data_IF_410996327076
#
_entry.id   IF_410996327076
#
_cell.length_a   1.000
_cell.length_b   1.000
_cell.length_c   1.000
_cell.angle_alpha   90.00
_cell.angle_beta   90.00
_cell.angle_gamma   90.00
#
_symmetry.space_group_name_H-M   'P 1'
#
loop_
_entity.id
_entity.type
_entity.pdbx_description
1 polymer ?
#
# COMPACT_ATOMS: atom_id res chain seq x y z
N UNK A 1 -12.13 -7.95 -10.71
CA UNK A 1 -13.40 -7.54 -11.37
C UNK A 1 -13.20 -7.96 -12.80
N UNK A 2 -13.86 -8.54 -13.19
CA UNK A 2 -14.07 -9.83 -14.23
C UNK A 2 -14.89 -8.85 -15.39
N UNK A 3 -15.72 -7.72 -15.70
CA UNK A 3 -15.99 -6.91 -16.78
C UNK A 3 -14.93 -5.70 -16.89
N UNK A 4 -14.23 -5.33 -16.15
CA UNK A 4 -12.80 -4.70 -16.14
C UNK A 4 -11.92 -5.28 -16.78
N UNK A 5 -11.58 -6.33 -16.98
CA UNK A 5 -10.91 -6.67 -17.60
C UNK A 5 -11.02 -7.72 -19.29
N UNK A 6 -12.90 -7.84 -19.28
CA UNK A 6 -12.59 -8.08 -20.95
C UNK A 6 -13.32 -6.74 -21.50
N UNK A 7 -13.54 -5.29 -20.59
CA UNK A 7 -13.41 -4.26 -21.54
C UNK A 7 -12.06 -3.62 -21.64
N UNK A 8 -10.68 -4.16 -20.67
CA UNK A 8 -9.37 -3.90 -21.11
C UNK A 8 -8.66 -4.97 -22.13
N UNK A 9 -9.46 -6.08 -21.94
CA UNK A 9 -9.26 -6.33 -23.40
C UNK A 9 -9.32 -6.24 -24.85
N UNK A 10 -10.61 -5.80 -24.56
CA UNK A 10 -11.59 -5.46 -25.93
C UNK A 10 -10.59 -4.10 -26.38
N UNK A 11 -10.17 -2.96 -25.08
CA UNK A 11 -9.71 -1.82 -25.56
C UNK A 11 -8.10 -1.93 -26.34
N UNK A 12 -7.84 -2.76 -25.61
CA UNK A 12 -6.16 -3.70 -26.35
C UNK A 12 -6.10 -4.32 -27.74
N UNK A 13 -7.13 -4.84 -27.82
CA UNK A 13 -7.72 -5.21 -28.91
C UNK A 13 -7.62 -4.44 -30.00
N UNK A 14 -8.38 -3.24 -30.09
CA UNK A 14 -8.82 -2.17 -30.88
C UNK A 14 -7.77 -1.41 -30.92
N UNK A 15 -6.91 -1.36 -30.44
CA UNK A 15 -5.49 -0.93 -30.29
C UNK A 15 -4.81 -1.24 -31.46
N UNK A 16 -4.64 -2.53 -31.65
CA UNK A 16 -3.90 -3.29 -32.50
C UNK A 16 -4.66 -3.21 -34.22
N UNK A 17 -6.00 -3.22 -33.76
CA UNK A 17 -6.80 -3.08 -34.85
C UNK A 17 -6.44 -1.94 -35.68
N UNK A 18 -6.42 -0.80 -34.70
CA UNK A 18 -6.16 0.69 -35.56
C UNK A 18 -4.68 0.71 -35.30
N UNK A 19 -3.65 -0.36 -35.19
CA UNK A 19 -2.18 -0.23 -35.38
C UNK A 19 -1.83 -0.88 -36.62
N UNK A 20 -2.59 -2.08 -37.14
CA UNK A 20 -3.14 -3.06 -38.42
C UNK A 20 -3.90 -1.56 -39.22
N UNK A 21 -4.53 -1.28 -39.14
CA UNK A 21 -5.19 -0.54 -40.15
C UNK A 21 -4.23 1.14 -40.57
N UNK A 22 -3.59 1.22 -39.63
CA UNK A 22 -2.58 2.43 -39.82
C UNK A 22 -1.76 2.03 -41.71
N UNK A 23 -1.08 0.96 -40.32
CA UNK A 23 0.30 0.70 -40.91
C UNK A 23 -0.07 -0.13 -42.73
N UNK A 24 -1.42 -0.70 -42.62
CA UNK A 24 -2.34 -0.50 -44.28
C UNK A 24 -2.81 0.64 -45.29
N UNK A 25 -2.69 1.65 -44.54
CA UNK A 25 -3.67 2.77 -44.61
C UNK A 25 -2.49 3.89 -44.38
N UNK A 26 -1.31 4.44 -45.15
CA UNK A 26 -0.62 5.03 -44.39
C UNK A 26 -0.85 7.18 -44.70
N UNK A 27 -1.95 7.27 -45.79
CA UNK A 27 -2.82 8.36 -46.17
C UNK A 27 -4.41 8.25 -44.86
N UNK A 28 -4.07 7.36 -44.31
CA UNK A 28 -5.08 7.92 -43.13
C UNK A 28 -5.12 7.86 -42.15
N UNK A 29 -5.72 9.29 -41.50
CA UNK A 29 -5.47 9.69 -40.07
C UNK A 29 -6.24 8.36 -38.96
N UNK A 30 -5.85 8.38 -38.38
CA UNK A 30 -5.89 6.71 -36.96
C UNK A 30 -5.57 6.94 -36.05
N UNK A 31 -6.60 7.04 -35.34
CA UNK A 31 -6.38 7.03 -33.63
C UNK A 31 -7.01 6.40 -32.76
N UNK A 32 -6.34 5.81 -31.38
CA UNK A 32 -6.93 5.01 -30.38
C UNK A 32 -7.01 5.83 -29.28
N UNK A 33 -8.14 6.42 -29.13
CA UNK A 33 -8.65 7.21 -27.57
C UNK A 33 -8.48 6.59 -26.41
N UNK A 34 -7.97 6.90 -25.68
CA UNK A 34 -7.87 5.96 -24.34
C UNK A 34 -7.95 6.98 -23.60
N UNK A 35 -8.81 7.65 -23.09
CA UNK A 35 -8.51 9.02 -22.40
C UNK A 35 -8.90 8.17 -20.65
N UNK A 36 -8.67 9.70 -19.83
CA UNK A 36 -9.01 9.31 -18.29
C UNK A 36 -10.26 9.86 -18.04
N UNK A 37 -11.03 9.92 -16.79
CA UNK A 37 -12.41 10.15 -16.78
C UNK A 37 -12.39 11.88 -16.91
N UNK A 38 -13.35 12.05 -17.49
CA UNK A 38 -14.06 13.28 -17.43
C UNK A 38 -14.42 14.56 -16.27
N UNK A 39 -14.06 15.21 -16.22
CA UNK A 39 -15.30 16.31 -15.51
C UNK A 39 -16.53 16.60 -15.46
N UNK A 40 -16.69 15.63 -16.19
CA UNK A 40 -18.89 15.61 -16.69
C UNK A 40 -18.93 14.13 -17.58
N UNK A 41 -19.99 14.28 -18.10
CA UNK A 41 -20.62 12.92 -18.65
C UNK A 41 -20.91 11.85 -17.57
N UNK A 42 -20.37 10.61 -17.86
CA UNK A 42 -20.42 9.40 -17.20
C UNK A 42 -20.20 9.37 -15.94
N UNK A 43 -19.53 10.36 -15.46
CA UNK A 43 -18.65 10.40 -13.78
C UNK A 43 -19.45 11.38 -13.26
N UNK A 44 -20.06 11.02 -12.22
CA UNK A 44 -20.67 12.18 -11.09
C UNK A 44 -19.76 12.62 -10.01
N UNK A 45 -20.56 13.63 -9.23
CA UNK A 45 -19.54 14.24 -8.44
C UNK A 45 -18.69 13.25 -7.31
N UNK A 46 -19.46 11.99 -7.08
CA UNK A 46 -19.27 11.22 -5.70
C UNK A 46 -17.90 10.06 -6.63
N UNK A 47 -18.43 9.93 -7.72
CA UNK A 47 -17.45 9.31 -8.21
C UNK A 47 -16.18 9.72 -8.76
N UNK A 48 -16.02 10.93 -9.46
CA UNK A 48 -15.12 12.43 -9.46
C UNK A 48 -14.28 12.07 -7.88
N UNK A 49 -14.48 12.13 -6.59
CA UNK A 49 -13.94 12.19 -5.40
C UNK A 49 -13.63 10.59 -5.32
N UNK A 50 -14.34 9.65 -5.78
CA UNK A 50 -12.88 8.19 -6.20
C UNK A 50 -12.04 8.00 -6.68
N UNK A 51 -12.45 8.32 -8.01
CA UNK A 51 -10.69 8.40 -8.57
C UNK A 51 -10.30 9.35 -8.12
N UNK A 52 -10.40 10.93 -8.19
CA UNK A 52 -9.19 11.78 -7.65
C UNK A 52 -8.98 11.11 -5.95
N UNK A 53 -9.58 10.14 -5.23
CA UNK A 53 -8.50 9.69 -3.50
C UNK A 53 -8.20 8.65 -4.62
N UNK A 54 -8.21 7.73 -5.35
CA UNK A 54 -7.16 7.05 -6.13
C UNK A 54 -5.81 7.50 -7.24
N UNK A 55 -5.93 9.10 -6.98
CA UNK A 55 -4.59 9.87 -7.55
C UNK A 55 -4.95 9.74 -9.35
N UNK A 56 -6.42 9.44 -9.60
CA UNK A 56 -6.49 10.03 -11.17
C UNK A 56 -7.42 10.77 -11.46
N UNK A 57 -6.90 12.30 -11.38
CA UNK A 57 -7.97 13.34 -11.37
C UNK A 57 -8.65 13.19 -12.87
N UNK A 58 -9.56 13.84 -12.76
CA UNK A 58 -10.51 13.79 -14.28
C UNK A 58 -10.14 14.63 -14.94
N UNK A 59 -10.17 14.74 -16.04
CA UNK A 59 -9.43 15.92 -17.23
C UNK A 59 -10.77 17.22 -17.01
N UNK A 60 -10.27 18.37 -16.87
CA UNK A 60 -11.44 19.56 -17.20
C UNK A 60 -12.11 19.58 -18.54
N UNK A 61 -13.24 19.22 -18.65
CA UNK A 61 -13.97 19.02 -19.87
C UNK A 61 -13.72 20.51 -20.94
N UNK A 62 -13.48 21.70 -20.70
CA UNK A 62 -12.50 22.45 -21.75
C UNK A 62 -11.23 21.91 -22.80
N UNK A 63 -10.73 21.29 -21.57
CA UNK A 63 -8.72 20.81 -21.91
C UNK A 63 -9.25 19.63 -22.71
N UNK A 64 -10.03 18.53 -22.66
CA UNK A 64 -10.41 17.56 -22.91
C UNK A 64 -11.55 18.06 -24.48
N UNK A 65 -11.77 19.04 -24.21
CA UNK A 65 -12.21 18.58 -25.49
C UNK A 65 -11.14 19.67 -26.53
N UNK A 66 -10.28 20.65 -26.08
CA UNK A 66 -9.07 21.62 -26.81
C UNK A 66 -8.38 20.10 -27.55
N UNK A 67 -8.07 19.44 -26.15
CA UNK A 67 -7.14 18.34 -27.03
C UNK A 67 -7.44 17.38 -27.83
N UNK A 68 -9.06 17.02 -28.29
CA UNK A 68 -9.43 16.16 -29.00
C UNK A 68 -9.36 16.66 -30.40
N UNK A 69 -9.81 18.08 -30.46
CA UNK A 69 -8.79 18.67 -31.45
C UNK A 69 -7.81 18.81 -32.48
N UNK A 70 -7.16 18.68 -31.02
CA UNK A 70 -5.58 19.11 -31.51
C UNK A 70 -5.21 17.23 -32.33
N UNK A 71 -6.04 16.55 -31.58
CA UNK A 71 -5.64 15.05 -31.86
C UNK A 71 -6.22 14.66 -33.78
N UNK A 72 -7.24 15.05 -33.71
CA UNK A 72 -7.91 14.80 -35.20
C UNK A 72 -8.05 16.02 -35.90
N UNK A 73 -7.39 16.98 -35.77
CA UNK A 73 -6.51 18.54 -36.57
C UNK A 73 -5.52 18.30 -36.76
N UNK A 74 -4.18 17.68 -35.75
CA UNK A 74 -2.71 17.77 -36.22
C UNK A 74 -2.13 17.03 -37.19
N UNK A 75 -0.98 17.41 -37.22
CA UNK A 75 -0.47 16.49 -38.63
C UNK A 75 -0.18 15.48 -38.70
N UNK A 76 0.06 14.70 -39.56
CA UNK A 76 -0.56 13.51 -40.34
C UNK A 76 1.61 12.99 -39.93
N UNK A 77 1.52 12.95 -38.67
CA UNK A 77 3.15 12.63 -38.32
C UNK A 77 3.24 10.63 -38.54
N UNK A 78 4.09 10.86 -39.73
CA UNK A 78 4.72 9.34 -39.99
C UNK A 78 5.26 8.93 -39.10
N UNK A 79 5.52 8.03 -38.42
CA UNK A 79 5.74 7.44 -36.93
C UNK A 79 4.90 7.54 -36.03
N UNK A 80 4.38 7.97 -35.73
CA UNK A 80 3.80 7.75 -34.28
C UNK A 80 2.44 6.92 -33.85
N UNK A 81 2.28 6.07 -33.70
CA UNK A 81 1.59 5.14 -32.76
C UNK A 81 0.24 5.29 -32.89
N UNK A 82 -0.92 4.88 -33.21
CA UNK A 82 -2.48 5.51 -33.37
C UNK A 82 -2.72 5.71 -31.99
N UNK A 83 -2.30 5.48 -30.87
CA UNK A 83 -3.10 4.73 -29.36
C UNK A 83 -2.19 5.97 -28.58
N UNK A 84 -3.54 7.06 -28.37
CA UNK A 84 -3.08 8.41 -27.55
C UNK A 84 -3.86 7.96 -26.21
N UNK A 85 -2.98 8.18 -25.29
CA UNK A 85 -3.44 7.87 -23.66
C UNK A 85 -3.59 9.99 -23.18
N UNK A 86 -4.33 10.39 -22.59
CA UNK A 86 -4.56 11.21 -22.16
C UNK A 86 -5.08 11.50 -20.45
N UNK A 87 -4.71 11.98 -19.26
CA UNK A 87 -4.93 11.80 -18.19
C UNK A 87 -5.09 12.91 -17.39
N UNK A 88 -5.64 13.79 -16.50
CA UNK A 88 -4.88 14.52 -15.97
C UNK A 88 -3.99 14.56 -14.82
N UNK A 89 -3.03 15.77 -14.91
CA UNK A 89 -1.38 15.40 -14.37
C UNK A 89 -0.46 15.45 -15.26
N UNK A 90 0.41 15.41 -14.65
CA UNK A 90 1.83 15.75 -15.41
C UNK A 90 2.27 13.58 -16.05
N UNK A 91 3.32 13.86 -16.77
CA UNK A 91 3.36 12.38 -17.53
C UNK A 91 3.65 11.28 -16.80
N UNK A 92 3.77 11.67 -14.91
CA UNK A 92 4.01 10.79 -14.27
C UNK A 92 2.84 10.39 -13.86
N UNK A 93 1.46 10.61 -14.19
CA UNK A 93 -0.10 10.38 -13.47
C UNK A 93 -0.34 8.85 -14.52
N UNK A 94 0.16 8.92 -15.99
CA UNK A 94 0.06 7.99 -16.71
C UNK A 94 1.26 7.08 -17.11
N UNK A 95 1.17 5.69 -16.42
CA UNK A 95 2.02 4.88 -16.37
C UNK A 95 2.49 4.33 -17.75
N UNK A 96 2.17 4.57 -18.48
CA UNK A 96 2.57 4.32 -20.28
C UNK A 96 3.38 4.44 -20.89
N UNK A 97 4.60 3.81 -20.30
CA UNK A 97 6.12 3.48 -21.36
C UNK A 97 5.42 3.45 -22.78
N UNK A 98 5.78 4.00 -23.74
CA UNK A 98 6.33 4.05 -25.03
C UNK A 98 7.84 4.60 -25.92
N UNK A 99 8.67 3.76 -25.20
CA UNK A 99 9.92 4.35 -26.00
C UNK A 99 10.90 5.41 -26.00
N UNK A 100 11.88 5.24 -25.21
CA UNK A 100 12.87 5.93 -25.16
C UNK A 100 13.14 7.41 -25.20
N UNK A 101 13.72 7.71 -23.56
CA UNK A 101 14.25 8.74 -23.39
C UNK A 101 14.00 9.20 -21.61
N UNK A 102 14.63 8.82 -20.96
CA UNK A 102 13.87 9.22 -19.80
C UNK A 102 14.80 11.19 -19.94
N UNK A 103 14.03 11.95 -20.31
CA UNK A 103 14.37 12.81 -19.61
C UNK A 103 14.52 13.17 -17.81
N UNK A 104 15.61 14.21 -17.38
CA UNK A 104 16.08 14.08 -15.91
C UNK A 104 14.88 14.07 -15.20
N UNK A 105 14.64 12.81 -14.45
CA UNK A 105 13.84 12.75 -13.37
C UNK A 105 14.44 13.18 -12.01
N UNK A 106 13.75 13.95 -11.40
CA UNK A 106 14.56 14.64 -10.48
C UNK A 106 15.40 13.82 -9.11
N UNK A 107 16.55 13.97 -9.16
CA UNK A 107 17.34 13.21 -9.16
C UNK A 107 17.33 12.13 -7.85
N UNK A 108 16.71 10.92 -8.12
CA UNK A 108 15.98 9.98 -6.61
C UNK A 108 17.41 9.58 -6.49
N UNK A 109 17.86 9.91 -5.38
CA UNK A 109 18.63 9.59 -3.93
C UNK A 109 18.41 8.12 -3.45
N UNK A 110 19.35 7.27 -3.64
CA UNK A 110 19.00 5.87 -3.29
C UNK A 110 20.16 6.18 -1.80
N UNK A 111 19.10 5.97 -1.03
CA UNK A 111 19.74 5.80 0.41
C UNK A 111 19.74 4.39 0.99
N UNK A 112 19.60 3.11 0.51
CA UNK A 112 19.86 2.41 0.64
C UNK A 112 19.63 1.20 0.02
N UNK A 113 20.13 -0.02 -0.12
CA UNK A 113 20.44 -1.38 -0.90
C UNK A 113 20.04 -2.90 -0.09
N UNK A 114 18.91 -2.81 -0.10
CA UNK A 114 18.56 -4.32 0.86
C UNK A 114 18.64 -5.51 -0.17
N UNK A 115 19.05 -6.38 0.51
CA UNK A 115 19.57 -7.91 -0.47
C UNK A 115 18.69 -8.89 0.55
N UNK A 116 17.55 -9.15 -0.48
CA UNK A 116 16.27 -10.60 0.55
C UNK A 116 16.56 -11.79 -0.41
N UNK A 117 17.38 -12.77 0.60
CA UNK A 117 17.66 -14.27 -0.05
C UNK A 117 17.11 -14.83 1.60
N UNK A 118 16.72 -16.14 1.18
CA UNK A 118 16.08 -16.98 2.44
C UNK A 118 17.37 -17.29 3.20
N UNK A 119 18.47 -17.02 2.99
CA UNK A 119 19.31 -17.41 4.18
C UNK A 119 19.64 -16.23 5.36
N UNK A 120 19.29 -15.09 4.44
CA UNK A 120 19.63 -13.82 5.19
C UNK A 120 17.36 -13.62 6.31
N UNK A 121 16.84 -13.74 5.19
CA UNK A 121 15.48 -13.87 5.79
C UNK A 121 14.00 -15.13 5.45
N UNK A 122 15.16 -16.22 6.38
CA UNK A 122 14.37 -17.27 6.66
C UNK A 122 12.90 -17.85 6.84
N UNK A 123 12.57 -16.71 7.78
CA UNK A 123 10.94 -16.55 8.13
C UNK A 123 10.06 -16.28 7.04
N UNK A 124 10.66 -15.58 5.94
CA UNK A 124 9.75 -15.01 4.69
C UNK A 124 8.65 -15.91 4.28
N UNK A 125 9.71 -17.27 4.14
CA UNK A 125 8.63 -18.19 3.51
C UNK A 125 7.25 -18.66 3.77
N UNK A 126 7.35 -18.42 4.83
CA UNK A 126 6.14 -18.20 6.18
C UNK A 126 4.71 -17.13 5.97
N UNK A 127 5.43 -16.47 4.82
CA UNK A 127 4.57 -15.32 4.92
C UNK A 127 4.38 -15.35 3.02
N UNK A 128 3.37 -16.17 2.46
CA UNK A 128 3.43 -16.34 1.29
C UNK A 128 1.93 -17.18 0.99
N UNK A 129 1.28 -15.84 0.43
CA UNK A 129 -0.02 -16.08 0.07
C UNK A 129 -0.22 -16.82 -1.22
N UNK A 130 -0.37 -17.90 -1.58
CA UNK A 130 -0.31 -18.95 -2.82
C UNK A 130 0.52 -19.28 -2.89
N UNK A 131 1.55 -19.43 -1.92
CA UNK A 131 3.05 -20.34 -2.08
C UNK A 131 4.01 -19.75 -2.65
N UNK A 132 3.75 -18.09 -2.27
CA UNK A 132 4.84 -17.17 -2.83
C UNK A 132 4.91 -16.36 -2.36
N UNK A 133 6.36 -16.65 -1.36
CA UNK A 133 6.43 -15.12 -0.12
C UNK A 133 6.28 -13.88 -0.35
N UNK A 134 5.77 -12.79 0.02
CA UNK A 134 5.87 -11.52 -0.54
C UNK A 134 6.39 -10.60 0.50
N UNK A 135 6.50 -9.66 0.38
CA UNK A 135 7.04 -8.72 1.30
C UNK A 135 5.99 -8.04 2.27
N UNK A 136 5.73 -8.14 3.73
CA UNK A 136 4.72 -7.93 4.30
C UNK A 136 5.06 -6.50 4.63
N UNK A 137 3.84 -5.38 4.60
CA UNK A 137 3.44 -4.66 5.17
C UNK A 137 4.61 -3.91 6.20
N UNK A 138 4.36 -4.44 7.44
CA UNK A 138 5.52 -4.03 8.41
C UNK A 138 6.88 -3.79 7.78
N UNK A 139 7.58 -4.82 6.78
CA UNK A 139 8.48 -4.91 6.48
C UNK A 139 9.24 -3.52 5.96
N UNK A 140 8.00 -3.34 5.29
CA UNK A 140 8.22 -2.22 4.23
C UNK A 140 8.41 -0.87 4.91
N UNK A 141 7.71 -0.70 5.62
CA UNK A 141 7.34 0.51 6.72
C UNK A 141 8.75 0.50 7.28
N UNK A 142 9.35 -0.77 7.75
CA UNK A 142 10.45 -0.63 8.46
C UNK A 142 11.50 -0.42 7.77
N UNK A 143 12.02 -0.62 6.93
CA UNK A 143 12.94 -0.51 6.22
C UNK A 143 12.61 0.98 5.00
N UNK A 144 11.61 1.40 4.87
CA UNK A 144 11.13 3.39 4.84
C UNK A 144 11.64 4.09 5.97
N UNK A 145 11.29 3.65 7.37
CA UNK A 145 11.92 3.88 8.66
C UNK A 145 13.29 4.28 8.47
N UNK A 146 14.05 3.28 8.34
CA UNK A 146 15.45 3.18 7.93
C UNK A 146 15.79 4.19 6.73
N UNK A 147 15.25 4.69 6.24
CA UNK A 147 15.53 5.17 4.90
C UNK A 147 15.58 6.75 6.03
N UNK A 148 13.91 6.93 6.56
CA UNK A 148 13.90 8.11 6.71
C UNK A 148 14.72 8.15 8.06
N UNK A 149 15.13 7.74 8.75
CA UNK A 149 16.29 7.84 9.85
C UNK A 149 17.70 8.12 8.89
N UNK A 150 17.89 7.32 8.20
CA UNK A 150 19.56 7.80 7.22
C UNK A 150 19.31 9.22 6.40
N UNK A 151 18.18 9.90 6.15
CA UNK A 151 17.41 11.09 6.14
C UNK A 151 17.39 12.35 6.78
N UNK A 152 17.61 11.91 8.35
CA UNK A 152 17.65 12.71 9.58
C UNK A 152 18.76 12.78 10.17
N UNK A 153 20.17 11.83 9.36
CA UNK A 153 21.61 12.14 10.05
C UNK A 153 21.50 10.98 11.22
N UNK A 154 20.73 9.93 11.64
CA UNK A 154 21.20 8.42 11.97
C UNK A 154 19.97 8.71 13.79
N UNK A 155 19.29 9.04 13.70
CA UNK A 155 19.06 9.55 15.72
C UNK A 155 17.88 8.26 15.71
N UNK A 156 17.93 7.94 17.18
CA UNK A 156 16.64 7.14 17.76
C UNK A 156 15.62 7.32 18.08
N UNK A 157 15.39 8.21 17.62
CA UNK A 157 14.13 9.03 17.67
C UNK A 157 12.54 9.01 17.05
N UNK A 158 11.65 8.63 17.73
CA UNK A 158 10.33 8.30 16.74
C UNK A 158 10.39 8.68 15.64
N UNK A 159 9.13 8.28 15.02
CA UNK A 159 8.85 9.57 13.57
C UNK A 159 7.19 8.71 13.36
N UNK A 160 6.90 9.88 12.27
CA UNK A 160 5.48 9.84 11.93
C UNK A 160 6.27 9.76 10.21
N UNK A 161 5.68 8.59 9.53
CA UNK A 161 4.94 8.34 8.23
C UNK A 161 3.84 8.12 7.76
N UNK A 162 3.48 9.47 6.48
CA UNK A 162 2.00 9.33 6.31
C UNK A 162 2.33 9.20 4.90
N UNK A 163 0.81 8.60 4.75
CA UNK A 163 0.46 8.21 3.30
C UNK A 163 1.35 7.45 2.56
N UNK A 164 1.54 6.03 3.56
CA UNK A 164 2.11 4.76 3.13
C UNK A 164 0.83 4.31 2.08
N UNK A 165 1.67 4.03 1.02
CA UNK A 165 0.77 3.36 -0.27
C UNK A 165 1.42 2.00 -0.62
N UNK A 166 0.52 0.85 -1.19
CA UNK A 166 1.10 -0.03 -1.82
C UNK A 166 0.96 0.04 -2.96
N UNK A 167 1.62 0.50 -3.79
CA UNK A 167 1.44 0.39 -5.18
C UNK A 167 1.64 -0.70 -5.97
N UNK A 168 2.49 -1.78 -5.73
CA UNK A 168 3.00 -3.00 -6.18
C UNK A 168 3.18 -3.91 -5.55
N UNK A 169 2.53 -5.00 -4.84
CA UNK A 169 3.40 -6.09 -4.09
C UNK A 169 4.33 -6.61 -4.95
N UNK A 170 5.45 -7.01 -3.58
CA UNK A 170 6.92 -7.60 -4.00
C UNK A 170 6.56 -8.79 -3.68
N UNK A 171 6.81 -9.64 -4.88
CA UNK A 171 6.75 -11.38 -4.44
C UNK A 171 8.35 -11.62 -4.76
N UNK A 172 8.59 -12.58 -4.09
CA UNK A 172 10.21 -13.48 -3.44
C UNK A 172 10.24 -14.57 -4.86
N UNK A 173 9.66 -14.69 -5.67
CA UNK A 173 9.76 -16.28 -6.65
C UNK A 173 11.12 -17.38 -6.42
N UNK A 174 12.12 -16.19 -6.50
CA UNK A 174 13.55 -16.67 -6.31
C UNK A 174 13.97 -16.67 -5.30
N UNK A 175 13.44 -16.88 -3.83
CA UNK A 175 14.16 -16.28 -2.10
C UNK A 175 15.04 -17.10 -2.13
N UNK A 176 14.96 -18.42 -2.12
CA UNK A 176 15.85 -19.83 -2.19
C UNK A 176 16.82 -19.53 -3.06
N UNK A 177 16.88 -19.07 -4.05
CA UNK A 177 17.96 -19.33 -5.49
C UNK A 177 19.18 -18.39 -5.69
N UNK A 178 18.44 -17.27 -5.96
CA UNK A 178 19.22 -15.87 -6.36
C UNK A 178 18.80 -14.60 -5.67
N UNK A 179 18.23 -15.11 -4.87
CA UNK A 179 17.65 -14.12 -3.58
C UNK A 179 16.92 -12.39 -4.92
N UNK A 180 16.62 -11.68 -4.23
CA UNK A 180 15.99 -10.25 -4.57
C UNK A 180 17.00 -9.13 -4.12
N UNK A 181 16.82 -8.24 -5.03
CA UNK A 181 17.72 -6.46 -4.86
C UNK A 181 16.66 -5.57 -4.51
N UNK A 182 16.48 -4.91 -3.99
CA UNK A 182 15.36 -3.85 -3.84
C UNK A 182 15.92 -2.47 -2.86
N UNK A 183 15.95 -1.04 -3.50
CA UNK A 183 15.89 0.19 -3.42
C UNK A 183 15.03 0.69 -2.13
N UNK A 184 15.91 1.44 -1.16
CA UNK A 184 15.43 2.13 -0.44
C UNK A 184 16.24 3.49 -1.14
N UNK A 185 14.70 4.61 -1.60
CA UNK A 185 15.04 6.14 -2.26
C UNK A 185 14.12 6.46 -2.20
N UNK A 186 14.59 8.14 -2.21
CA UNK A 186 14.02 9.49 -2.07
C UNK A 186 13.51 10.16 -3.36
N UNK A 187 12.49 10.53 -3.98
CA UNK A 187 11.82 11.59 -4.79
C UNK A 187 11.86 13.15 -4.10
N UNK A 188 12.44 13.86 -5.04
CA UNK A 188 11.94 15.71 -4.86
C UNK A 188 10.51 15.20 -4.09
N UNK A 189 10.28 16.46 -3.11
CA UNK A 189 9.26 17.04 -2.60
C UNK A 189 8.03 17.51 -3.34
N UNK A 190 6.71 16.50 -3.36
CA UNK A 190 5.77 17.13 -4.05
C UNK A 190 4.53 17.90 -3.21
N UNK A 191 4.51 19.03 -3.35
CA UNK A 191 3.45 20.19 -2.94
C UNK A 191 2.16 18.89 -2.46
N UNK A 192 2.03 19.38 -1.29
CA UNK A 192 0.86 18.21 -0.67
C UNK A 192 -0.73 19.09 -1.70
N UNK A 193 -1.67 18.36 -1.76
CA UNK A 193 -2.70 18.94 -2.21
C UNK A 193 -3.50 20.59 -1.32
N UNK A 194 -3.75 21.28 -2.08
CA UNK A 194 -4.70 22.30 -1.34
C UNK A 194 -6.18 21.50 -1.13
N UNK A 195 -6.26 21.87 0.89
CA UNK A 195 -7.48 21.47 1.09
C UNK A 195 -7.69 21.76 2.53
N UNK A 196 -6.35 22.16 3.10
CA UNK A 196 -6.27 22.84 4.42
C UNK A 196 -7.16 24.48 4.86
N UNK A 197 -8.05 24.76 5.42
CA UNK A 197 -8.48 25.88 5.20
C UNK A 197 -7.52 26.56 6.36
N UNK A 198 -6.78 26.15 6.87
CA UNK A 198 -5.60 26.91 7.70
C UNK A 198 -4.56 27.32 6.50
N UNK A 199 -4.47 28.12 6.21
CA UNK A 199 -3.84 29.16 5.15
C UNK A 199 -1.96 28.89 5.64
N UNK A 200 -1.44 28.00 6.23
CA UNK A 200 -0.01 27.94 5.91
C UNK A 200 0.36 26.78 5.01
N UNK A 201 1.05 27.16 4.16
CA UNK A 201 1.95 26.43 3.16
C UNK A 201 2.57 25.81 3.65
N UNK A 202 2.40 24.49 4.10
CA UNK A 202 3.43 23.45 4.98
C UNK A 202 4.32 23.09 3.74
N UNK A 203 5.40 23.09 4.25
CA UNK A 203 6.56 22.51 3.23
C UNK A 203 6.46 21.05 2.72
N UNK A 204 6.93 20.83 1.87
CA UNK A 204 6.42 19.42 1.10
C UNK A 204 7.62 18.23 1.88
N UNK A 205 6.88 17.69 1.85
CA UNK A 205 7.90 16.17 2.46
C UNK A 205 8.34 15.18 1.83
N UNK A 206 9.39 14.85 2.07
CA UNK A 206 10.38 14.15 1.83
C UNK A 206 9.12 12.58 1.25
N UNK A 207 9.21 12.48 0.09
CA UNK A 207 8.85 11.21 -0.54
C UNK A 207 9.72 10.17 -0.36
N UNK A 208 9.74 8.72 0.55
CA UNK A 208 10.43 7.61 0.44
C UNK A 208 10.02 6.88 -0.16
N UNK A 209 10.45 5.79 -0.87
CA UNK A 209 10.18 4.74 -2.27
C UNK A 209 11.06 3.57 -1.45
N UNK A 210 9.83 2.37 -1.72
CA UNK A 210 10.99 0.83 -1.99
C UNK A 210 10.71 0.68 -3.61
N UNK A 211 11.92 0.42 -4.08
CA UNK A 211 11.58 0.34 -6.00
C UNK A 211 12.36 -0.88 -5.79
N UNK A 212 11.68 -1.38 -6.89
CA UNK A 212 12.57 -2.57 -7.57
C UNK A 212 14.01 -2.42 -8.21
N UNK A 213 14.62 -3.82 -8.50
CA UNK A 213 16.26 -2.75 -10.24
C UNK A 213 15.95 -2.36 -10.75
N UNK A 214 15.02 -2.75 -11.33
CA UNK A 214 14.62 -1.70 -12.87
C UNK A 214 13.67 -0.20 -12.17
N UNK A 215 14.29 0.22 -10.82
CA UNK A 215 13.32 1.13 -10.09
C UNK A 215 11.91 1.20 -10.49
N UNK A 216 10.89 0.53 -11.04
CA UNK A 216 9.74 0.61 -10.10
C UNK A 216 9.42 0.93 -8.67
N UNK A 217 8.14 1.61 -8.61
CA UNK A 217 8.03 1.83 -7.64
C UNK A 217 7.07 0.80 -7.02
N UNK A 218 7.25 0.13 -5.62
CA UNK A 218 6.21 -0.86 -4.83
C UNK A 218 5.59 -0.49 -3.97
N UNK A 219 6.48 0.38 -3.33
CA UNK A 219 6.05 0.76 -1.89
C UNK A 219 5.71 2.46 -1.65
N UNK A 220 5.40 3.04 -1.28
CA UNK A 220 5.68 4.94 -0.25
C UNK A 220 5.50 5.16 0.21
N UNK A 221 5.89 5.91 1.02
CA UNK A 221 5.32 7.15 2.19
C UNK A 221 5.98 8.17 2.23
N UNK A 222 5.56 9.14 2.59
CA UNK A 222 5.91 11.14 3.26
C UNK A 222 6.57 10.90 4.67
N UNK A 223 7.84 11.60 4.73
CA UNK A 223 8.53 12.14 6.14
C UNK A 223 8.07 13.14 6.72
N UNK A 224 7.18 13.11 7.79
CA UNK A 224 6.58 14.28 8.54
C UNK A 224 7.96 14.42 9.11
N UNK A 225 7.83 15.95 9.50
CA UNK A 225 9.18 16.45 10.04
C UNK A 225 9.06 16.51 12.23
N UNK A 226 6.96 15.78 12.03
CA UNK A 226 7.21 15.51 13.84
C UNK A 226 7.60 14.60 14.53
N UNK A 227 7.57 15.09 15.46
CA UNK A 227 8.06 14.03 16.40
C UNK A 227 6.84 13.20 16.66
N UNK A 228 6.25 12.14 17.19
CA UNK A 228 5.08 11.43 17.96
C UNK A 228 5.11 11.82 19.24
N UNK A 229 4.17 12.20 19.81
CA UNK A 229 4.27 12.80 21.26
C UNK A 229 3.57 11.12 21.98
N UNK A 230 4.24 10.83 23.43
CA UNK A 230 3.53 9.43 24.28
C UNK A 230 2.81 9.36 24.33
N UNK A 231 1.69 8.44 23.57
CA UNK A 231 0.15 8.00 24.47
C UNK A 231 0.16 6.88 25.18
N UNK A 232 -0.85 7.07 26.24
CA UNK A 232 -0.93 5.90 27.23
C UNK A 232 -1.96 4.90 26.89
N UNK A 233 -1.72 3.95 26.90
CA UNK A 233 -2.53 2.53 27.20
C UNK A 233 -4.08 2.96 27.30
N UNK A 234 -4.04 3.76 27.92
CA UNK A 234 -5.73 4.44 28.02
C UNK A 234 -6.44 4.75 27.19
N UNK A 235 -5.57 5.80 26.20
CA UNK A 235 -5.84 6.22 25.03
C UNK A 235 -6.70 5.31 23.43
N UNK A 236 -6.23 3.82 23.75
CA UNK A 236 -6.78 2.86 23.36
C UNK A 236 -7.30 1.73 24.00
N UNK A 237 -8.72 2.39 24.32
CA UNK A 237 -9.81 1.39 24.98
C UNK A 237 -10.31 0.20 24.45
N UNK A 238 -10.60 -1.21 25.34
CA UNK A 238 -11.05 -2.54 24.48
C UNK A 238 -12.34 -2.15 23.53
N UNK A 239 -12.39 -2.42 22.39
CA UNK A 239 -13.72 -2.14 21.35
C UNK A 239 -14.78 -2.50 22.48
N UNK A 240 -16.43 -1.94 22.07
CA UNK A 240 -16.73 -1.97 22.66
C UNK A 240 -17.72 -3.83 22.20
N UNK A 241 -18.60 -4.16 22.73
CA UNK A 241 -19.35 -5.79 22.33
C UNK A 241 -18.15 -6.59 22.21
N UNK A 242 -16.75 -6.42 22.46
CA UNK A 242 -16.28 -7.95 21.57
C UNK A 242 -16.69 -8.90 22.48
N UNK A 243 -17.19 -10.07 21.67
CA UNK A 243 -17.86 -11.42 21.99
C UNK A 243 -16.92 -12.07 22.70
N UNK A 244 -16.93 -12.57 24.14
CA UNK A 244 -16.44 -13.73 24.14
C UNK A 244 -17.21 -14.95 23.60
N UNK A 245 -17.34 -15.29 22.39
CA UNK A 245 -17.26 -16.52 21.65
C UNK A 245 -15.63 -17.12 21.49
N UNK A 246 -15.26 -17.00 22.42
CA UNK A 246 -13.93 -17.18 22.42
C UNK A 246 -14.01 -19.05 22.92
N UNK A 247 -14.95 -19.54 23.23
CA UNK A 247 -14.94 -21.36 23.17
C UNK A 247 -14.69 -21.81 21.79
N UNK A 248 -14.69 -21.36 20.50
CA UNK A 248 -14.33 -21.77 19.60
C UNK A 248 -12.67 -20.70 18.82
N UNK A 249 -12.54 -20.14 19.43
CA UNK A 249 -11.27 -19.22 18.97
C UNK A 249 -10.25 -19.02 20.08
N UNK A 250 -10.01 -18.48 21.32
CA UNK A 250 -9.44 -17.65 22.11
C UNK A 250 -8.25 -18.47 22.94
N UNK A 251 -7.88 -19.59 22.92
CA UNK A 251 -6.44 -20.20 23.75
C UNK A 251 -5.82 -20.68 22.69
N UNK A 252 -6.38 -21.38 21.44
CA UNK A 252 -5.25 -22.09 20.53
C UNK A 252 -4.97 -21.52 19.72
N UNK A 253 -3.61 -20.77 19.47
CA UNK A 253 -2.84 -20.19 18.02
C UNK A 253 -2.79 -20.80 17.17
N UNK A 254 -3.72 -22.51 17.32
CA UNK A 254 -3.45 -23.15 15.89
C UNK A 254 -4.79 -22.85 15.45
N UNK A 255 -5.76 -22.36 16.07
CA UNK A 255 -7.41 -22.00 15.81
C UNK A 255 -7.29 -21.00 14.83
N UNK A 256 -6.53 -20.14 15.35
CA UNK A 256 -6.18 -18.26 14.70
C UNK A 256 -5.96 -18.90 13.35
N UNK A 257 -4.59 -19.92 13.30
CA UNK A 257 -3.79 -19.60 12.18
C UNK A 257 -4.67 -20.94 11.39
N UNK A 258 -5.39 -21.51 11.40
CA UNK A 258 -6.02 -22.50 10.81
C UNK A 258 -6.94 -22.53 9.98
N UNK A 259 -7.58 -20.80 10.10
CA UNK A 259 -8.29 -20.47 9.57
C UNK A 259 -7.90 -19.99 8.15
N UNK A 260 -9.15 -19.51 7.06
CA UNK A 260 -8.84 -19.39 5.57
C UNK A 260 -8.36 -17.57 5.56
N UNK A 261 -8.81 -16.72 7.04
CA UNK A 261 -8.66 -15.62 7.20
C UNK A 261 -7.36 -15.06 7.28
N UNK A 262 -6.20 -15.73 7.22
CA UNK A 262 -4.40 -16.08 7.50
C UNK A 262 -3.70 -16.81 6.65
N UNK A 263 -2.73 -16.43 5.80
CA UNK A 263 -2.08 -17.29 5.10
C UNK A 263 -0.39 -17.50 5.79
N UNK A 264 -0.59 -17.12 6.76
CA UNK A 264 0.59 -17.14 7.84
C UNK A 264 1.16 -18.57 7.92
N UNK A 265 2.82 -19.07 7.66
CA UNK A 265 3.17 -19.86 8.36
C UNK A 265 3.32 -19.78 9.54
N UNK A 266 4.61 -20.78 10.29
CA UNK A 266 4.48 -20.73 11.78
C UNK A 266 5.47 -20.09 12.67
N UNK A 267 6.64 -19.16 11.24
CA UNK A 267 7.19 -18.40 11.74
C UNK A 267 7.11 -16.91 11.82
N UNK A 268 5.50 -16.78 11.37
CA UNK A 268 4.66 -15.41 11.32
C UNK A 268 3.48 -15.50 12.28
N UNK A 269 3.32 -16.46 12.94
CA UNK A 269 2.21 -16.96 13.85
C UNK A 269 2.57 -15.71 14.64
N UNK A 270 2.54 -14.56 15.01
CA UNK A 270 2.83 -13.56 15.57
C UNK A 270 1.73 -13.47 16.81
N UNK A 271 -0.06 -13.89 16.41
CA UNK A 271 -0.60 -13.46 17.69
C UNK A 271 -0.90 -14.86 18.07
N UNK A 272 -0.56 -14.47 19.68
CA UNK A 272 -0.58 -15.43 20.65
C UNK A 272 -1.94 -15.64 21.42
N UNK A 273 -2.32 -14.62 21.75
CA UNK A 273 -4.26 -14.47 22.29
C UNK A 273 -4.82 -13.30 21.83
N UNK A 274 -6.16 -14.47 21.33
CA UNK A 274 -7.02 -12.91 21.03
C UNK A 274 -8.09 -13.09 22.29
N UNK A 275 -8.45 -11.87 22.70
CA UNK A 275 -9.29 -11.58 23.57
C UNK A 275 -10.86 -11.40 22.89
N UNK A 276 -11.12 -11.21 21.58
CA UNK A 276 -12.23 -11.54 21.03
C UNK A 276 -12.49 -10.17 19.95
N UNK A 277 -14.11 -10.45 18.92
CA UNK A 277 -13.68 -9.61 17.93
C UNK A 277 -15.17 -8.98 17.94
N UNK A 278 -15.37 -7.65 17.72
CA UNK A 278 -16.77 -7.08 17.20
C UNK A 278 -16.90 -6.51 15.99
N UNK A 279 -18.19 -5.76 15.66
CA UNK A 279 -17.80 -4.71 14.33
C UNK A 279 -17.02 -3.41 14.85
N UNK A 280 -16.68 -3.25 16.02
CA UNK A 280 -16.22 -2.00 16.40
C UNK A 280 -14.87 -2.43 16.65
N UNK A 281 -14.64 -3.43 16.27
CA UNK A 281 -12.76 -3.84 16.74
C UNK A 281 -12.46 -5.41 17.05
N UNK A 282 -11.18 -5.30 17.22
CA UNK A 282 -10.47 -6.37 17.82
C UNK A 282 -9.55 -6.25 18.76
N UNK A 283 -9.54 -7.24 19.73
CA UNK A 283 -7.94 -7.35 20.70
C UNK A 283 -7.84 -8.41 21.45
N UNK A 284 -6.56 -8.34 20.92
CA UNK A 284 -5.25 -9.71 21.25
C UNK A 284 -4.31 -9.30 21.88
N UNK A 285 -3.20 -10.03 21.74
CA UNK A 285 -1.62 -10.13 22.49
C UNK A 285 -0.89 -10.57 21.21
N UNK A 286 -0.23 -9.74 21.06
CA UNK A 286 0.82 -10.27 19.81
C UNK A 286 2.45 -10.09 20.57
N UNK A 287 3.14 -11.62 19.95
CA UNK A 287 4.49 -11.11 19.79
C UNK A 287 5.87 -10.71 19.00
N UNK A 288 6.79 -10.16 19.36
CA UNK A 288 7.64 -9.61 18.30
C UNK A 288 9.35 -10.61 17.89
N UNK A 289 9.88 -9.81 17.04
CA UNK A 289 11.20 -10.49 16.54
C UNK A 289 12.05 -11.47 17.21
N UNK A 290 11.82 -11.17 18.61
CA UNK A 290 12.83 -12.11 19.82
C UNK A 290 12.54 -13.76 19.90
N UNK A 291 10.78 -13.16 20.16
CA UNK A 291 9.92 -14.37 20.38
C UNK A 291 9.79 -15.23 19.05
N UNK A 292 9.65 -15.02 18.15
CA UNK A 292 9.75 -15.57 16.97
C UNK A 292 10.94 -15.82 16.51
N UNK A 293 12.17 -15.48 16.79
CA UNK A 293 13.45 -15.83 16.62
C UNK A 293 13.66 -15.59 15.43
N UNK A 294 13.80 -14.27 14.46
CA UNK A 294 14.14 -14.04 13.20
C UNK A 294 15.48 -13.48 13.44
N UNK A 295 15.62 -12.87 14.73
CA UNK A 295 17.12 -12.58 14.57
C UNK A 295 17.30 -10.98 13.67
N UNK A 296 18.00 -10.22 13.20
CA UNK A 296 18.60 -9.65 12.36
C UNK A 296 19.05 -8.42 13.22
N UNK A 297 20.17 -7.87 13.60
CA UNK A 297 20.23 -6.96 14.66
C UNK A 297 19.94 -5.10 14.28
N UNK A 298 19.22 -4.83 13.21
CA UNK A 298 19.45 -3.29 12.81
C UNK A 298 17.86 -3.48 12.82
N UNK A 299 16.98 -3.85 13.25
CA UNK A 299 15.85 -3.24 12.88
C UNK A 299 15.45 -2.01 13.66
N UNK A 300 14.59 -1.11 13.11
CA UNK A 300 13.86 0.22 13.30
C UNK A 300 12.57 -0.19 14.37
N UNK A 301 12.00 -0.70 14.74
CA UNK A 301 10.92 -1.47 15.05
C UNK A 301 10.48 -2.67 15.19
N UNK A 302 9.88 -3.20 16.06
CA UNK A 302 9.85 -4.49 16.02
C UNK A 302 8.44 -5.03 14.91
N UNK A 303 9.23 -5.53 13.52
CA UNK A 303 8.33 -5.82 12.90
C UNK A 303 7.34 -6.53 13.08
N UNK A 304 7.66 -8.15 13.44
CA UNK A 304 7.00 -9.04 13.71
C UNK A 304 5.84 -8.65 14.54
N UNK A 305 6.48 -7.85 15.70
CA UNK A 305 4.86 -7.15 16.64
C UNK A 305 3.64 -6.80 15.57
N UNK A 306 4.19 -5.92 14.88
CA UNK A 306 3.76 -4.60 13.93
C UNK A 306 2.84 -5.42 12.86
N UNK A 307 3.31 -6.57 12.36
CA UNK A 307 2.57 -7.50 11.31
C UNK A 307 1.76 -8.53 12.26
N UNK A 308 2.11 -8.68 13.60
CA UNK A 308 0.95 -9.44 14.34
C UNK A 308 -0.42 -8.52 14.49
N UNK A 309 -0.50 -7.14 14.54
CA UNK A 309 -0.91 -6.33 14.75
C UNK A 309 -2.13 -6.29 13.34
N UNK A 310 -1.29 -6.28 11.94
CA UNK A 310 -1.98 -6.52 10.97
C UNK A 310 -2.35 -7.49 10.67
N UNK A 311 -2.01 -8.71 11.47
CA UNK A 311 -2.64 -9.84 11.41
C UNK A 311 -4.02 -9.73 11.84
N UNK A 312 -4.04 -9.33 12.97
CA UNK A 312 -5.51 -8.79 13.96
C UNK A 312 -6.71 -8.49 12.90
N UNK A 313 -5.66 -7.35 12.49
CA UNK A 313 -7.05 -6.70 11.82
C UNK A 313 -7.04 -7.50 10.44
N UNK A 314 -6.34 -8.03 10.09
CA UNK A 314 -6.73 -8.99 8.69
C UNK A 314 -7.72 -10.10 9.21
N UNK A 315 -8.10 -10.33 10.21
CA UNK A 315 -9.05 -11.18 11.00
C UNK A 315 -9.82 -10.75 10.89
N UNK A 316 -10.14 -9.30 11.83
CA UNK A 316 -11.44 -8.52 12.12
C UNK A 316 -11.98 -8.23 10.55
N UNK A 317 -11.28 -7.83 9.55
CA UNK A 317 -11.60 -7.54 8.04
C UNK A 317 -12.12 -8.74 7.60
N UNK A 318 -11.65 -9.92 7.93
CA UNK A 318 -12.50 -10.87 7.56
C UNK A 318 -13.82 -11.14 8.10
N UNK A 319 -14.24 -11.54 9.60
CA UNK A 319 -15.35 -10.68 10.00
C UNK A 319 -16.16 -10.07 9.57
N UNK A 320 -16.16 -8.81 8.62
CA UNK A 320 -16.89 -7.71 8.50
C UNK A 320 -16.55 -8.08 6.57
N UNK A 321 -15.55 -8.40 6.08
CA UNK A 321 -15.81 -8.33 4.34
C UNK A 321 -15.40 -9.92 4.09
N UNK A 322 -15.71 -10.60 4.76
CA UNK A 322 -14.99 -12.29 3.94
C UNK A 322 -13.68 -12.12 3.50
N UNK A 323 -13.15 -11.10 3.65
CA UNK A 323 -11.26 -10.80 3.73
C UNK A 323 -10.97 -10.08 2.85
N UNK A 324 -9.57 -9.35 3.45
CA UNK A 324 -9.79 -8.19 2.36
C UNK A 324 -7.57 -8.08 2.81
N UNK A 325 -7.13 -7.40 1.92
CA UNK A 325 -5.89 -6.85 1.69
C UNK A 325 -5.74 -5.12 2.37
N UNK A 326 -4.74 -5.02 3.13
CA UNK A 326 -4.34 -3.69 3.35
C UNK A 326 -3.41 -3.19 2.15
N UNK A 327 -4.12 -2.33 1.91
CA UNK A 327 -3.72 -2.01 0.61
C UNK A 327 -3.15 0.49 0.55
N UNK A 328 -2.91 0.85 1.83
CA UNK A 328 -2.93 2.04 2.21
C UNK A 328 -2.57 2.09 3.96
N UNK A 329 -2.00 2.50 4.55
CA UNK A 329 -1.98 3.36 5.71
C UNK A 329 -1.99 5.36 5.17
N UNK A 330 -2.93 6.04 6.36
CA UNK A 330 -2.72 7.05 6.19
C UNK A 330 -1.67 7.77 7.10
N UNK A 331 -1.02 6.90 8.29
CA UNK A 331 -0.32 7.31 9.43
C UNK A 331 -0.21 6.46 10.06
N UNK A 332 1.22 6.36 9.77
CA UNK A 332 2.23 5.19 11.08
C UNK A 332 3.18 6.53 12.15
N UNK A 333 2.56 5.84 13.16
CA UNK A 333 3.13 6.89 14.17
C UNK A 333 4.01 5.63 14.86
N UNK A 334 5.58 6.20 14.83
CA UNK A 334 6.60 5.08 15.65
C UNK A 334 6.92 5.69 16.67
N UNK A 335 6.71 5.53 17.68
CA UNK A 335 6.98 6.39 19.22
C UNK A 335 7.69 6.03 20.25
N UNK A 336 8.34 4.28 19.86
CA UNK A 336 9.60 3.97 20.93
C UNK A 336 10.44 2.50 19.69
N UNK A 337 11.39 3.55 18.82
CA UNK A 337 12.22 2.36 18.00
C UNK A 337 12.43 1.20 18.76
N UNK A 338 13.19 0.43 17.94
CA UNK A 338 13.87 -0.83 18.55
C UNK A 338 12.74 -1.92 19.17
N UNK A 339 12.54 -3.19 19.49
CA UNK A 339 12.03 -4.40 19.90
C UNK A 339 11.27 -4.39 20.87
N UNK A 340 9.93 -5.20 20.63
CA UNK A 340 9.71 -5.33 22.16
C UNK A 340 10.11 -6.01 22.88
N UNK A 341 10.12 -6.26 24.16
CA UNK A 341 10.56 -6.87 25.09
C UNK A 341 10.09 -8.33 25.78
N UNK A 342 8.40 -7.88 25.24
CA UNK A 342 8.17 -9.55 25.58
C UNK A 342 6.76 -9.33 24.55
N UNK A 343 5.61 -9.66 25.06
CA UNK A 343 4.33 -10.06 24.48
C UNK A 343 3.55 -8.51 24.59
N UNK A 344 2.79 -8.23 23.67
CA UNK A 344 2.70 -6.64 23.24
C UNK A 344 0.68 -6.49 23.22
N UNK A 345 -0.02 -5.98 23.87
CA UNK A 345 -1.46 -5.43 23.29
C UNK A 345 -1.71 -5.08 22.46
N UNK A 346 -2.16 -5.68 21.43
CA UNK A 346 -2.68 -5.35 20.06
C UNK A 346 -4.74 -4.79 19.93
N UNK A 347 -4.80 -3.32 19.42
CA UNK A 347 -6.15 -3.31 19.63
C UNK A 347 -5.88 -2.88 18.00
N UNK A 348 -7.35 -2.72 17.53
CA UNK A 348 -8.08 -2.57 16.22
C UNK A 348 -9.07 -2.30 16.53
N UNK A 349 -9.21 -0.61 15.97
CA UNK A 349 -10.35 0.20 16.40
C UNK A 349 -10.72 0.57 14.88
N UNK A 350 -12.26 -0.06 14.87
CA UNK A 350 -12.99 0.26 13.38
C UNK A 350 -13.32 1.88 13.12
N UNK A 351 -13.22 2.10 11.82
CA UNK A 351 -13.58 3.52 12.03
C UNK A 351 -14.37 3.41 10.55
N UNK A 352 -14.47 3.10 9.73
CA UNK A 352 -15.12 2.81 8.21
C UNK A 352 -15.77 1.40 7.73
N UNK A 353 -16.81 1.35 7.55
CA UNK A 353 -16.86 -0.15 6.71
C UNK A 353 -18.08 -0.23 6.02
N UNK A 354 -17.59 -0.64 4.35
CA UNK A 354 -18.78 -0.51 3.48
C UNK A 354 -18.25 -1.72 3.07
N UNK A 355 -18.73 -1.94 1.58
CA UNK A 355 -19.16 -3.74 1.15
C UNK A 355 -17.86 -4.05 0.14
N UNK A 356 -16.99 -3.16 0.27
CA UNK A 356 -15.14 -3.25 -0.67
C UNK A 356 -14.65 -2.67 0.35
N UNK A 357 -14.29 -1.82 1.13
CA UNK A 357 -13.55 -1.34 2.12
C UNK A 357 -13.95 -1.27 3.39
N UNK A 358 -12.74 -1.44 3.87
CA UNK A 358 -12.47 -1.49 5.78
C UNK A 358 -11.34 -0.55 6.06
N UNK A 359 -11.96 0.58 6.77
CA UNK A 359 -10.90 1.45 7.69
C UNK A 359 -10.82 1.01 8.81
N UNK A 360 -9.50 0.89 9.56
CA UNK A 360 -9.02 1.13 10.93
C UNK A 360 -8.46 1.11 11.80
N UNK A 361 -8.10 2.03 12.70
CA UNK A 361 -6.76 2.10 13.46
C UNK A 361 -6.25 0.96 14.35
N UNK A 362 -4.65 0.79 14.11
CA UNK A 362 -4.48 -0.35 14.92
C UNK A 362 -2.85 -0.50 15.66
N UNK A 363 -3.01 -0.18 16.96
CA UNK A 363 -2.19 0.06 17.41
C UNK A 363 -1.23 -1.34 18.30
N UNK A 364 0.40 -1.24 18.78
CA UNK A 364 0.72 -2.05 19.66
C UNK A 364 1.11 -1.54 20.69
N UNK A 365 0.55 -1.67 22.05
CA UNK A 365 0.74 -1.15 23.44
C UNK A 365 1.89 -2.43 23.92
N UNK A 366 2.72 -1.51 24.47
CA UNK A 366 4.05 -2.06 25.29
C UNK A 366 4.11 -1.38 26.72
N UNK A 367 4.71 -2.06 27.68
CA UNK A 367 4.69 -1.34 29.04
C UNK A 367 3.55 -0.11 29.29
N UNK A 368 2.80 -0.02 28.79
CA UNK A 368 1.18 0.79 29.17
C UNK A 368 1.63 2.45 28.42
N UNK A 369 1.84 2.10 27.34
CA UNK A 369 1.97 2.72 26.08
C UNK A 369 2.28 2.56 24.88
N UNK A 370 1.61 3.14 23.46
CA UNK A 370 2.02 2.67 22.64
C UNK A 370 3.07 3.09 22.32
N UNK A 371 3.88 1.96 21.71
CA UNK A 371 5.08 1.52 21.01
C UNK A 371 5.25 2.32 19.24
N UNK A 372 3.69 1.75 18.76
CA UNK A 372 3.56 2.35 17.38
C UNK A 372 2.12 2.16 16.68
N UNK A 373 1.81 2.79 16.06
CA UNK A 373 0.12 3.64 15.90
C UNK A 373 0.45 3.57 14.11
N UNK A 374 -0.51 2.57 13.59
CA UNK A 374 -1.19 3.14 12.25
C UNK A 374 -2.22 2.99 12.59
N UNK A 375 -2.92 4.61 11.70
CA UNK A 375 -3.92 5.53 11.65
C UNK A 375 -4.68 5.11 10.26
N UNK A 376 -5.42 5.02 10.02
CA UNK A 376 -6.35 4.52 8.92
C UNK A 376 -5.47 3.46 7.73
N UNK A 377 -5.81 2.51 8.46
CA UNK A 377 -5.10 1.33 7.66
C UNK A 377 -6.30 1.23 6.78
N UNK A 378 -6.37 0.98 5.27
CA UNK A 378 -7.32 0.56 4.42
C UNK A 378 -7.37 -0.81 3.96
N UNK A 379 -8.53 -1.58 3.92
CA UNK A 379 -8.19 -2.78 3.75
C UNK A 379 -9.43 -3.15 2.82
N UNK A 380 -8.98 -3.38 1.38
CA UNK A 380 -9.80 -3.66 0.41
C UNK A 380 -9.81 -5.06 0.56
N UNK A 381 -11.45 -5.63 0.04
CA UNK A 381 -11.55 -7.04 -0.12
C UNK A 381 -11.02 -8.12 -1.22
N UNK A 382 -10.97 -8.90 -0.58
CA UNK A 382 -10.20 -9.86 -1.82
C UNK A 382 -11.25 -10.11 -2.89
N UNK A 383 -10.77 -10.06 -4.57
CA UNK A 383 -11.83 -10.18 -5.77
C UNK A 383 -11.89 -11.35 -5.78
N UNK A 384 -10.54 -12.25 -5.39
CA UNK A 384 -10.57 -13.60 -5.77
C UNK A 384 -11.04 -14.45 -4.95
N UNK A 385 -11.86 -13.97 -3.41
CA UNK A 385 -12.59 -14.55 -2.23
C UNK A 385 -13.96 -14.48 -3.02
N UNK A 386 -14.95 -15.63 -3.51
CA UNK A 386 -16.13 -15.30 -3.24
C UNK A 386 -16.36 -16.44 -2.57
N UNK A 387 -16.96 -16.19 -1.25
CA UNK A 387 -17.67 -17.29 -0.57
C UNK A 387 -18.48 -18.51 -1.33
N UNK A 388 -18.23 -19.54 -1.48
CA UNK A 388 -19.29 -20.73 -2.19
C UNK A 388 -20.36 -20.68 -1.54
N UNK A 389 -21.79 -20.82 -1.99
CA UNK A 389 -22.96 -20.64 -1.43
C UNK A 389 -23.10 -21.44 -0.97
#
# INVERSE_FOLDING_TARGET
NAGQADYAMANATLDQVAAAWRAAHPDCLVRSIAWGPWAGGMVGPLLAEVFASRGVPAIPVAQGAAAFVDEITGPRSAGTQPRILLGAGGPEALGAGAGGGFGPSAARRILGRLSVHERTHPWLTDHSPADIAVLPLAMALDWLARGARALRGGGEGGMVLRDLRVLRKIAFPHLADTGHELFVSVAGSDPRRDGDPSGAATAPLPVLRIDDADGMPHYQARLDPAQPQPVPSSAWPTPEGLAEKAAEVSTCRDLIYRSDALFHGPRFQAIQWLRGMSEHGAEGSVVGVDELAWGLDDWYFDVAGLDGGMQLAGLWAWRVLGGALPVAVRECRIHRPGLMTGAARSVVTAREIDNIHALCDVVILDDDAARIELIGVELVRRPDWMPSS
#
